data_IF_190170512100
#
_entry.id   IF_190170512100
#
_cell.length_a   1.000
_cell.length_b   1.000
_cell.length_c   1.000
_cell.angle_alpha   90.00
_cell.angle_beta   90.00
_cell.angle_gamma   90.00
#
_symmetry.space_group_name_H-M   'P 1'
#
loop_
_entity.id
_entity.type
_entity.pdbx_description
1 polymer ?
#
# COMPACT_ATOMS: atom_id res chain seq x y z
N UNK A 1 -3.01 25.33 19.26
CA UNK A 1 -3.84 24.22 18.64
C UNK A 1 -4.95 24.63 18.17
N UNK A 2 -5.05 26.12 17.35
CA UNK A 2 -6.10 26.48 16.45
C UNK A 2 -5.41 26.15 15.19
N UNK A 3 -3.96 26.25 15.15
CA UNK A 3 -3.45 26.79 13.58
C UNK A 3 -3.97 25.22 13.15
N UNK A 4 -3.44 23.87 13.78
CA UNK A 4 -3.16 22.57 13.07
C UNK A 4 -5.59 22.06 12.77
N UNK A 5 -6.17 22.83 13.41
CA UNK A 5 -7.74 22.34 13.16
C UNK A 5 -7.66 23.13 11.68
N UNK A 6 -7.17 24.80 11.55
CA UNK A 6 -7.68 25.57 10.48
C UNK A 6 -6.62 24.84 8.82
N UNK A 7 -5.53 24.29 9.31
CA UNK A 7 -5.17 23.79 8.28
C UNK A 7 -5.54 22.31 7.85
N UNK A 8 -6.44 21.43 8.82
CA UNK A 8 -6.74 20.77 8.71
C UNK A 8 -8.48 20.63 7.90
N UNK A 9 -8.90 21.84 7.85
CA UNK A 9 -10.38 22.12 7.35
C UNK A 9 -9.65 23.00 6.39
N UNK A 10 -8.85 24.21 5.96
CA UNK A 10 -8.52 24.11 4.85
C UNK A 10 -8.50 23.04 3.48
N UNK A 11 -7.41 22.01 4.19
CA UNK A 11 -6.96 20.73 3.33
C UNK A 11 -8.61 19.90 3.03
N UNK A 12 -9.26 19.99 4.09
CA UNK A 12 -10.67 19.39 3.96
C UNK A 12 -11.33 19.78 2.55
N UNK A 13 -11.35 20.81 2.47
CA UNK A 13 -12.28 21.69 1.28
C UNK A 13 -11.84 21.80 0.43
N UNK A 14 -9.92 21.85 0.25
CA UNK A 14 -9.36 21.63 -1.13
C UNK A 14 -9.53 20.05 -2.07
N UNK A 15 -9.73 19.04 -1.20
CA UNK A 15 -9.20 17.75 -1.42
C UNK A 15 -10.11 16.66 -0.61
N UNK A 16 -11.24 16.94 -1.21
CA UNK A 16 -12.79 16.29 -0.21
C UNK A 16 -12.42 14.91 0.44
N UNK A 17 -11.76 13.82 -0.51
CA UNK A 17 -11.45 12.70 -0.26
C UNK A 17 -10.13 12.16 0.53
N UNK A 18 -9.47 13.03 0.94
CA UNK A 18 -8.04 12.85 0.90
C UNK A 18 -7.94 12.50 2.68
N UNK A 19 -8.88 12.78 3.38
CA UNK A 19 -9.43 11.87 4.57
C UNK A 19 -9.84 10.14 4.17
N UNK A 20 -10.62 9.95 3.14
CA UNK A 20 -10.79 8.84 3.22
C UNK A 20 -9.61 7.72 1.95
N UNK A 21 -8.78 8.56 1.37
CA UNK A 21 -7.19 8.16 0.70
C UNK A 21 -6.72 7.81 2.16
N UNK A 22 -6.10 8.75 3.29
CA UNK A 22 -5.36 8.26 3.89
C UNK A 22 -5.86 7.12 5.33
N UNK A 23 -7.04 7.18 5.18
CA UNK A 23 -7.52 6.48 6.39
C UNK A 23 -7.54 4.71 5.57
N UNK A 24 -7.90 4.87 4.08
CA UNK A 24 -7.50 3.34 3.52
C UNK A 24 -6.29 3.29 3.27
N UNK A 25 -5.11 3.89 3.39
CA UNK A 25 -3.81 3.84 3.20
C UNK A 25 -3.07 3.41 4.99
N UNK A 26 -3.59 4.16 5.52
CA UNK A 26 -2.89 3.69 7.23
C UNK A 26 -3.60 2.20 7.67
N UNK A 27 -4.74 1.72 7.08
CA UNK A 27 -5.48 0.76 7.59
C UNK A 27 -4.94 -0.42 6.26
N UNK A 28 -4.28 -0.23 4.96
CA UNK A 28 -3.10 -1.16 4.40
C UNK A 28 -1.87 -1.17 4.78
N UNK A 29 -1.61 -0.34 5.51
CA UNK A 29 -0.22 -0.47 6.12
C UNK A 29 -0.13 -1.31 7.30
N UNK A 30 -1.66 -1.04 8.65
CA UNK A 30 -1.43 -1.89 9.65
C UNK A 30 -1.61 -3.09 9.34
N UNK A 31 -2.97 -3.49 8.43
CA UNK A 31 -3.38 -5.21 7.87
C UNK A 31 -1.69 -5.78 7.32
N UNK A 32 -0.97 -4.61 6.72
CA UNK A 32 0.49 -5.81 6.10
C UNK A 32 1.62 -5.83 7.04
N UNK A 33 1.63 -5.15 8.11
CA UNK A 33 2.00 -5.50 9.18
C UNK A 33 1.32 -6.41 10.03
N UNK A 34 0.18 -6.35 10.14
CA UNK A 34 -0.54 -7.52 11.10
C UNK A 34 -0.16 -8.80 10.08
N UNK A 35 -0.14 -8.52 8.78
CA UNK A 35 0.28 -10.08 7.84
C UNK A 35 1.46 -10.79 8.17
N UNK A 36 2.53 -9.67 8.17
CA UNK A 36 3.67 -9.86 7.74
C UNK A 36 4.25 -10.39 9.58
N UNK A 37 3.28 -10.30 10.22
CA UNK A 37 3.70 -10.89 12.16
C UNK A 37 3.41 -12.39 12.06
N UNK A 38 2.06 -12.24 11.40
CA UNK A 38 1.57 -13.73 11.35
C UNK A 38 2.46 -14.20 10.75
N UNK A 39 3.14 -13.91 9.39
CA UNK A 39 3.65 -15.05 8.46
C UNK A 39 4.86 -15.25 9.27
N UNK A 40 5.46 -14.23 9.87
CA UNK A 40 7.05 -14.27 10.78
C UNK A 40 6.70 -15.22 11.85
N UNK A 41 5.84 -15.14 12.35
CA UNK A 41 5.52 -16.16 13.93
C UNK A 41 5.44 -17.42 13.34
N UNK A 42 4.70 -18.00 12.16
CA UNK A 42 4.17 -18.96 11.75
C UNK A 42 5.07 -19.74 10.84
N UNK A 43 6.12 -19.02 10.02
CA UNK A 43 7.36 -19.66 9.32
C UNK A 43 8.10 -20.06 10.96
N UNK A 44 8.37 -19.26 11.44
CA UNK A 44 9.44 -19.41 12.64
C UNK A 44 8.83 -20.62 13.17
N UNK A 45 7.75 -21.04 14.02
CA UNK A 45 7.22 -22.64 14.28
C UNK A 45 7.47 -23.55 13.46
N UNK A 46 7.07 -22.99 12.35
CA UNK A 46 7.12 -24.42 10.92
C UNK A 46 8.69 -24.66 11.09
N UNK A 47 9.35 -23.44 10.92
CA UNK A 47 11.40 -24.15 11.41
C UNK A 47 11.63 -24.69 12.06
N UNK A 48 10.91 -24.22 13.24
CA UNK A 48 11.52 -24.82 14.82
C UNK A 48 11.05 -26.25 14.68
N UNK A 49 9.48 -26.67 14.89
CA UNK A 49 8.99 -27.92 14.34
C UNK A 49 9.84 -28.90 13.13
N UNK A 50 10.05 -28.36 12.45
CA UNK A 50 11.17 -28.88 11.13
C UNK A 50 12.14 -29.32 11.47
N UNK A 51 12.76 -28.63 12.47
CA UNK A 51 14.43 -28.44 12.84
C UNK A 51 15.14 -30.12 12.84
N UNK A 52 14.42 -30.91 12.78
CA UNK A 52 14.78 -32.05 12.77
C UNK A 52 14.64 -33.02 11.37
N UNK A 53 14.38 -32.48 10.36
CA UNK A 53 14.18 -33.16 8.99
C UNK A 53 15.44 -32.25 8.04
N UNK A 54 15.44 -31.15 8.53
CA UNK A 54 16.58 -30.04 7.26
C UNK A 54 17.72 -29.70 7.88
N UNK A 55 18.58 -30.56 7.46
CA UNK A 55 20.66 -30.02 7.44
C UNK A 55 20.93 -28.76 7.59
N UNK A 56 20.08 -27.68 7.83
CA UNK A 56 20.18 -26.10 7.72
C UNK A 56 20.95 -25.85 9.58
N UNK A 57 22.11 -24.58 8.95
CA UNK A 57 22.08 -23.86 10.09
C UNK A 57 21.19 -23.25 11.05
N UNK A 58 21.13 -23.20 12.17
CA UNK A 58 19.87 -22.48 12.79
C UNK A 58 20.25 -21.20 12.64
N UNK A 59 20.91 -20.39 12.21
CA UNK A 59 21.61 -19.04 12.37
C UNK A 59 20.84 -18.43 10.94
N UNK A 60 20.31 -19.20 10.20
CA UNK A 60 19.61 -18.57 8.80
C UNK A 60 18.00 -18.59 8.88
N UNK A 61 17.48 -19.39 10.18
CA UNK A 61 15.80 -19.61 10.30
C UNK A 61 15.46 -18.30 10.67
N UNK A 62 16.21 -17.11 11.27
CA UNK A 62 15.44 -16.34 12.05
C UNK A 62 15.45 -15.04 10.53
N UNK A 63 16.56 -15.14 9.49
CA UNK A 63 16.83 -14.49 8.31
C UNK A 63 15.93 -14.96 7.41
N UNK A 64 15.35 -15.79 6.96
CA UNK A 64 14.45 -16.52 6.02
C UNK A 64 12.90 -16.03 6.85
N UNK A 65 12.82 -16.59 7.74
CA UNK A 65 11.41 -16.34 8.17
C UNK A 65 11.32 -14.51 8.47
N UNK A 66 12.26 -13.84 8.82
CA UNK A 66 12.12 -12.44 8.40
C UNK A 66 11.81 -11.89 7.23
N UNK A 67 12.94 -12.10 5.99
CA UNK A 67 12.46 -12.06 4.77
C UNK A 67 10.91 -12.12 3.94
N UNK A 68 10.82 -13.70 4.27
CA UNK A 68 9.14 -14.31 4.29
C UNK A 68 8.38 -13.40 4.46
N UNK A 69 8.31 -12.83 5.94
CA UNK A 69 7.13 -11.86 7.14
C UNK A 69 7.15 -10.60 5.83
N UNK A 70 8.83 -9.90 5.54
CA UNK A 70 8.65 -8.57 4.99
C UNK A 70 8.04 -8.68 3.69
N UNK A 71 8.09 -9.50 3.25
CA UNK A 71 8.03 -9.76 1.32
C UNK A 71 6.57 -9.94 0.84
N UNK A 72 6.07 -10.57 2.27
CA UNK A 72 4.14 -11.20 2.45
C UNK A 72 3.58 -10.01 2.45
N UNK A 73 4.34 -8.99 3.52
CA UNK A 73 3.30 -8.27 4.35
C UNK A 73 3.73 -6.70 3.18
N UNK A 74 4.91 -6.99 2.47
CA UNK A 74 4.79 -5.33 1.19
C UNK A 74 4.05 -6.04 0.40
N UNK A 75 3.96 -6.75 -0.10
CA UNK A 75 2.97 -7.68 -1.21
C UNK A 75 1.64 -7.23 -0.60
N UNK A 76 0.86 -7.41 0.42
CA UNK A 76 -0.43 -7.15 1.11
C UNK A 76 -0.76 -6.19 0.85
N UNK A 77 0.25 -4.89 1.72
CA UNK A 77 0.27 -3.56 1.56
C UNK A 77 0.35 -2.97 0.26
N UNK A 78 0.93 -3.14 -0.68
CA UNK A 78 1.25 -2.60 -1.83
C UNK A 78 -0.24 -2.68 -2.71
N UNK A 79 -0.81 -4.27 -2.45
CA UNK A 79 -2.29 -4.55 -3.39
C UNK A 79 -3.13 -3.35 -2.54
N UNK A 80 -2.92 -3.16 -1.68
CA UNK A 80 -3.96 -2.10 -0.81
C UNK A 80 -4.02 -1.54 -1.14
N UNK A 81 -2.60 -0.98 -1.17
CA UNK A 81 -2.55 0.99 -1.27
C UNK A 81 -3.04 1.22 -2.73
N UNK A 82 -2.44 -0.11 -4.07
CA UNK A 82 -2.44 0.19 -4.85
C UNK A 82 -4.09 0.92 -5.03
N UNK A 83 -5.14 0.00 -4.96
CA UNK A 83 -6.32 0.04 -4.40
C UNK A 83 -7.18 1.15 -4.26
N UNK A 84 -6.11 1.71 -2.88
CA UNK A 84 -7.18 3.12 -2.27
C UNK A 84 -6.41 4.16 -3.03
N UNK A 85 -5.56 4.26 -3.93
CA UNK A 85 -4.63 5.38 -4.66
C UNK A 85 -5.51 5.16 -6.13
N UNK A 86 -5.67 4.07 -6.86
CA UNK A 86 -7.00 3.91 -7.77
C UNK A 86 -8.23 4.88 -7.04
N UNK A 87 -9.19 4.64 -6.13
CA UNK A 87 -10.19 5.50 -5.68
C UNK A 87 -9.90 6.38 -5.56
N UNK A 88 -8.59 7.45 -4.85
CA UNK A 88 -8.56 8.26 -5.06
C UNK A 88 -8.17 8.98 -6.10
N UNK A 89 -7.75 9.02 -7.20
CA UNK A 89 -7.62 9.21 -8.35
C UNK A 89 -9.09 9.45 -8.99
N UNK A 90 -9.71 8.20 -8.73
CA UNK A 90 -10.84 8.05 -9.40
C UNK A 90 -12.24 9.21 -8.79
N UNK A 91 -11.75 9.60 -7.60
CA UNK A 91 -12.54 10.66 -7.11
C UNK A 91 -11.96 11.87 -7.94
N UNK A 92 -10.53 12.03 -7.33
CA UNK A 92 -10.40 13.20 -7.96
C UNK A 92 -10.02 13.13 -9.15
N UNK A 93 -10.36 12.83 -10.26
CA UNK A 93 -10.91 12.99 -11.36
C UNK A 93 -12.16 14.24 -12.40
N UNK A 94 -13.15 13.76 -10.77
CA UNK A 94 -14.17 14.61 -11.00
C UNK A 94 -14.08 15.53 -10.22
N UNK A 95 -12.91 16.46 -9.68
CA UNK A 95 -13.02 17.59 -8.56
C UNK A 95 -11.61 18.20 -8.96
N UNK A 96 -10.54 18.28 -9.66
CA UNK A 96 -9.19 18.53 -9.53
C UNK A 96 -8.73 18.94 -10.86
N UNK A 97 -8.10 20.22 -10.99
CA UNK A 97 -7.32 20.40 -11.85
C UNK A 97 -6.08 19.92 -13.08
N UNK A 98 -6.15 18.26 -12.55
CA UNK A 98 -5.47 17.13 -13.70
C UNK A 98 -6.74 16.83 -14.94
N UNK A 99 -7.63 17.03 -14.83
CA UNK A 99 -8.79 16.88 -15.34
C UNK A 99 -8.53 17.74 -16.94
N UNK A 100 -7.62 18.92 -17.11
CA UNK A 100 -7.22 19.12 -18.82
C UNK A 100 -5.92 18.27 -18.84
N UNK A 101 -5.39 18.03 -18.05
CA UNK A 101 -3.54 17.23 -18.58
C UNK A 101 -4.25 15.97 -19.14
N UNK A 102 -5.73 15.13 -18.47
CA UNK A 102 -5.78 13.51 -18.49
C UNK A 102 -6.43 13.64 -19.83
N UNK A 103 -7.23 14.79 -20.22
CA UNK A 103 -7.81 15.74 -21.80
C UNK A 103 -6.69 15.30 -22.57
N UNK A 104 -5.84 16.17 -22.39
CA UNK A 104 -4.95 16.30 -23.65
C UNK A 104 -3.75 14.71 -23.49
N UNK A 105 -3.73 14.07 -22.50
CA UNK A 105 -3.16 12.43 -22.58
C UNK A 105 -3.81 11.68 -23.41
N UNK A 106 -5.44 11.95 -23.02
CA UNK A 106 -6.29 10.60 -23.60
C UNK A 106 -6.63 11.02 -25.42
N UNK A 107 -6.19 12.15 -25.59
CA UNK A 107 -6.16 12.72 -27.00
C UNK A 107 -5.38 12.37 -27.76
N UNK A 108 -3.74 12.63 -27.06
CA UNK A 108 -2.23 12.48 -27.85
C UNK A 108 -2.21 10.49 -27.86
N UNK A 109 -3.06 9.88 -26.92
CA UNK A 109 -2.78 8.38 -26.96
C UNK A 109 -4.06 8.22 -28.15
N UNK A 110 -5.43 8.75 -28.36
CA UNK A 110 -5.77 8.33 -29.51
C UNK A 110 -5.72 9.14 -30.58
N UNK A 111 -4.81 9.46 -30.57
CA UNK A 111 -4.02 9.98 -31.88
C UNK A 111 -2.63 9.34 -32.68
N UNK A 112 -2.18 8.49 -31.44
CA UNK A 112 -0.90 7.62 -32.07
C UNK A 112 -1.68 6.62 -32.67
N UNK A 113 -1.32 6.38 -33.85
CA UNK A 113 -1.83 5.14 -35.08
C UNK A 113 -0.95 3.80 -35.10
N UNK A 114 -0.96 2.60 -34.75
CA UNK A 114 -0.66 1.67 -34.36
C UNK A 114 0.22 1.78 -35.98
N UNK A 115 1.64 1.81 -35.70
CA UNK A 115 2.56 1.53 -36.44
C UNK A 115 3.36 -0.18 -35.79
#
# INVERSE_FOLDING_TARGET
MNDVKELKERYSTIYPGFGSYTECMSRSLFSGLAAGAIVFSGTWIFQHLFRHRLPYDPKFHALVSAAIGVVSGYKVTALRSQSCQAAWMATENKHTYLNPLQKEEKQISLEKPSL
#
